data_IF_953339164568
#
_entry.id   IF_953339164568
#
_cell.length_a   1.000
_cell.length_b   1.000
_cell.length_c   1.000
_cell.angle_alpha   90.00
_cell.angle_beta   90.00
_cell.angle_gamma   90.00
#
_symmetry.space_group_name_H-M   'P 1'
#
loop_
_entity.id
_entity.type
_entity.pdbx_description
1 polymer ?
#
# COMPACT_ATOMS: atom_id res chain seq x y z
N UNK A 1 7.12 -19.21 3.10
CA UNK A 1 5.85 -19.52 2.50
C UNK A 1 4.52 -18.48 2.91
N UNK A 2 4.46 -18.27 3.76
CA UNK A 2 3.12 -17.30 3.67
C UNK A 2 3.06 -15.76 3.46
N UNK A 3 4.42 -15.22 3.38
CA UNK A 3 5.09 -13.94 2.68
C UNK A 3 4.14 -13.90 1.37
N UNK A 4 5.09 -14.73 0.28
CA UNK A 4 4.82 -14.71 -0.72
C UNK A 4 3.23 -15.18 -1.28
N UNK A 5 2.79 -16.01 -0.32
CA UNK A 5 0.78 -15.68 -0.63
C UNK A 5 0.19 -14.94 -0.43
N UNK A 6 1.09 -13.95 0.56
CA UNK A 6 0.26 -12.50 0.80
C UNK A 6 0.27 -11.67 -0.02
N UNK A 7 2.31 -11.71 -0.62
CA UNK A 7 1.73 -10.98 -1.65
C UNK A 7 1.39 -11.27 -2.93
N UNK A 8 1.21 -12.57 -3.27
CA UNK A 8 0.19 -12.82 -4.59
C UNK A 8 -1.44 -12.32 -4.12
N UNK A 9 -1.87 -12.71 -2.87
CA UNK A 9 -2.87 -11.72 -2.71
C UNK A 9 -3.40 -10.80 -2.74
N UNK A 10 -2.34 -9.88 -1.86
CA UNK A 10 -2.80 -8.43 -1.87
C UNK A 10 -2.65 -7.52 -3.55
N UNK A 11 -1.12 -8.35 -3.77
CA UNK A 11 -1.69 -7.82 -5.59
C UNK A 11 -2.81 -8.32 -6.52
N UNK A 12 -3.42 -9.48 -6.21
CA UNK A 12 -4.83 -9.74 -6.75
C UNK A 12 -5.58 -8.58 -6.29
N UNK A 13 -5.99 -8.25 -4.97
CA UNK A 13 -6.64 -7.24 -4.85
C UNK A 13 -6.58 -6.27 -4.80
N UNK A 14 -5.64 -5.56 -5.01
CA UNK A 14 -4.97 -4.38 -5.57
C UNK A 14 -5.76 -4.33 -7.18
N UNK A 15 -5.59 -5.62 -8.11
CA UNK A 15 -5.75 -5.25 -9.57
C UNK A 15 -7.58 -5.61 -9.66
N UNK A 16 -8.02 -6.50 -8.86
CA UNK A 16 -9.49 -6.72 -8.52
C UNK A 16 -10.37 -5.22 -8.68
N UNK A 17 -9.29 -4.41 -7.63
CA UNK A 17 -9.90 -2.73 -7.44
C UNK A 17 -9.29 -1.90 -8.39
N UNK A 18 -8.98 -2.58 -9.60
CA UNK A 18 -9.02 -1.40 -10.74
C UNK A 18 -7.49 -0.84 -10.77
N UNK A 19 -6.14 -1.20 -9.65
CA UNK A 19 -5.07 -0.71 -10.01
C UNK A 19 -3.99 -1.34 -10.81
N UNK A 20 -3.47 -1.17 -11.62
CA UNK A 20 -2.55 -2.36 -12.77
C UNK A 20 -0.87 -2.35 -11.74
N UNK A 21 -0.86 -4.07 -12.00
CA UNK A 21 0.31 -4.56 -11.31
C UNK A 21 1.14 -4.91 -12.41
N UNK A 22 2.42 -4.54 -12.33
CA UNK A 22 3.23 -4.58 -13.08
C UNK A 22 3.53 -6.17 -13.52
N UNK A 23 3.51 -6.51 -14.65
CA UNK A 23 3.86 -8.28 -14.45
C UNK A 23 2.64 -8.96 -14.43
N UNK A 24 1.70 -8.35 -13.93
CA UNK A 24 0.15 -8.95 -13.81
C UNK A 24 0.01 -9.69 -12.10
N UNK A 25 1.26 -9.78 -11.61
CA UNK A 25 1.26 -10.27 -10.26
C UNK A 25 2.80 -10.18 -9.60
N UNK A 26 3.31 -11.22 -8.45
CA UNK A 26 4.28 -11.73 -8.28
C UNK A 26 4.70 -13.26 -7.60
N UNK A 27 5.92 -13.71 -7.73
CA UNK A 27 6.49 -14.56 -7.49
C UNK A 27 7.22 -14.86 -6.50
N UNK A 28 7.41 -13.41 -5.95
CA UNK A 28 8.21 -12.94 -4.70
C UNK A 28 7.69 -12.25 -3.60
N UNK A 29 8.07 -11.50 -2.72
CA UNK A 29 7.88 -10.97 -1.43
C UNK A 29 7.06 -9.63 -1.53
N UNK A 30 7.49 -8.70 -2.98
CA UNK A 30 7.12 -7.76 -3.13
C UNK A 30 6.46 -7.84 -4.57
N UNK A 31 5.96 -6.64 -4.84
CA UNK A 31 5.46 -5.89 -6.38
C UNK A 31 5.58 -4.67 -6.53
N UNK A 32 5.20 -4.38 -7.93
CA UNK A 32 4.96 -2.74 -8.55
C UNK A 32 3.59 -2.86 -8.80
N UNK A 33 2.87 -1.35 -8.51
CA UNK A 33 1.70 -0.95 -8.85
C UNK A 33 2.01 0.48 -10.01
N UNK A 34 1.27 -0.03 -10.85
CA UNK A 34 1.23 1.37 -12.29
C UNK A 34 0.31 2.56 -11.62
N UNK A 35 0.47 3.33 -11.18
CA UNK A 35 -0.07 4.48 -10.72
C UNK A 35 -0.74 5.56 -12.05
N UNK A 36 -0.13 5.65 -13.44
CA UNK A 36 -0.66 6.00 -14.56
C UNK A 36 -2.37 5.58 -14.06
N UNK A 37 -2.80 4.94 -14.43
CA UNK A 37 -4.42 4.34 -14.60
C UNK A 37 -5.03 5.63 -13.36
N UNK A 38 -4.65 5.60 -12.50
CA UNK A 38 -4.95 6.90 -10.89
C UNK A 38 -4.46 7.99 -11.21
N UNK A 39 -3.92 8.64 -12.72
CA UNK A 39 -3.12 9.54 -12.59
C UNK A 39 -3.16 10.29 -11.12
N UNK A 40 -2.33 9.68 -10.67
CA UNK A 40 -1.20 9.89 -9.29
C UNK A 40 0.42 9.44 -9.66
N UNK A 41 1.24 10.50 -9.12
CA UNK A 41 2.19 10.10 -8.85
C UNK A 41 3.00 9.28 -8.07
N UNK A 42 4.05 8.57 -7.74
CA UNK A 42 4.46 7.72 -7.19
C UNK A 42 4.85 8.65 -5.71
N UNK A 43 5.26 9.78 -5.79
CA UNK A 43 5.55 11.15 -5.35
C UNK A 43 4.41 11.17 -4.29
N UNK A 44 3.66 11.34 -5.13
CA UNK A 44 2.22 11.96 -3.97
C UNK A 44 1.32 10.70 -3.56
N UNK A 45 1.56 9.70 -4.03
CA UNK A 45 0.85 8.19 -3.53
C UNK A 45 1.47 7.74 -2.49
N UNK A 46 3.17 8.25 -2.23
CA UNK A 46 3.79 7.76 -1.15
C UNK A 46 3.41 8.77 -0.08
N UNK A 47 3.22 9.71 0.07
CA UNK A 47 2.90 11.08 0.71
C UNK A 47 1.26 10.24 1.52
N UNK A 48 0.72 10.70 0.29
CA UNK A 48 -0.95 10.51 0.24
C UNK A 48 -0.99 9.35 1.23
N UNK A 49 -0.45 7.88 1.31
CA UNK A 49 -0.51 6.28 2.20
C UNK A 49 0.10 6.97 3.22
N UNK A 50 1.80 7.73 3.64
CA UNK A 50 1.79 7.93 4.66
C UNK A 50 1.37 8.84 5.51
N UNK A 51 0.35 9.72 5.15
CA UNK A 51 -0.25 10.68 6.40
C UNK A 51 -1.64 9.97 6.67
N UNK A 52 -1.90 8.72 5.97
CA UNK A 52 -2.91 7.85 6.25
C UNK A 52 -2.48 6.69 6.78
N UNK A 53 -1.17 6.23 7.40
CA UNK A 53 -0.38 5.47 8.26
C UNK A 53 0.05 4.58 7.46
N UNK A 54 0.20 4.53 6.12
CA UNK A 54 0.51 3.31 5.30
C UNK A 54 1.72 3.74 4.45
N UNK A 55 3.21 3.10 4.72
CA UNK A 55 4.55 3.39 4.46
C UNK A 55 4.30 2.50 3.24
N UNK A 56 4.68 2.94 2.21
CA UNK A 56 4.87 2.08 0.44
C UNK A 56 6.44 3.45 0.29
N UNK A 57 7.26 2.83 -1.07
CA UNK A 57 8.21 3.46 -1.59
C UNK A 57 7.85 3.59 -3.02
N UNK A 58 8.02 5.09 -3.61
CA UNK A 58 8.09 5.26 -4.93
C UNK A 58 8.98 4.51 -5.78
N UNK A 59 8.58 4.38 -6.86
CA UNK A 59 9.54 3.45 -7.50
C UNK A 59 8.68 3.44 -9.38
N UNK A 60 9.88 3.55 -9.65
CA UNK A 60 9.94 3.59 -11.45
C UNK A 60 9.62 2.43 -11.87
N UNK A 61 8.82 1.97 -12.96
CA UNK A 61 8.08 1.43 -13.70
C UNK A 61 8.76 1.04 -15.06
N UNK A 62 8.35 -0.01 -15.88
CA UNK A 62 8.63 -0.17 -16.98
C UNK A 62 8.44 1.08 -17.82
N UNK A 63 9.08 1.61 -19.00
CA UNK A 63 8.58 2.78 -19.68
C UNK A 63 8.40 4.06 -18.82
N UNK A 64 8.81 3.55 -17.86
CA UNK A 64 8.96 5.30 -16.77
C UNK A 64 9.33 6.42 -17.85
N UNK A 65 8.20 7.51 -18.02
CA UNK A 65 8.19 9.21 -18.64
C UNK A 65 8.58 9.71 -17.57
N UNK A 66 8.43 9.99 -16.60
CA UNK A 66 8.53 10.64 -15.07
C UNK A 66 10.26 10.32 -14.24
N UNK A 67 10.47 11.78 -13.85
CA UNK A 67 11.37 11.66 -13.54
C UNK A 67 11.44 10.48 -12.18
N UNK A 68 12.90 10.07 -11.96
CA UNK A 68 13.52 9.22 -10.93
C UNK A 68 12.60 9.69 -9.33
N UNK A 69 12.54 10.96 -9.37
CA UNK A 69 12.59 11.79 -7.66
C UNK A 69 10.20 11.66 -7.92
N UNK A 70 9.58 11.53 -9.01
CA UNK A 70 8.24 11.53 -8.92
C UNK A 70 8.16 10.22 -9.11
N UNK A 71 8.63 9.29 -10.13
CA UNK A 71 8.15 7.49 -10.76
C UNK A 71 6.74 8.18 -10.90
N UNK A 72 6.17 6.90 -11.76
CA UNK A 72 4.83 6.19 -11.89
C UNK A 72 4.51 5.67 -11.47
N UNK A 73 5.10 5.02 -10.04
CA UNK A 73 4.85 3.70 -9.26
C UNK A 73 5.49 3.89 -8.15
N UNK A 74 4.82 2.47 -7.23
CA UNK A 74 5.20 2.35 -5.85
C UNK A 74 5.53 0.92 -5.80
N UNK A 75 6.45 0.65 -4.88
CA UNK A 75 6.49 -0.64 -4.47
C UNK A 75 6.16 -1.20 -3.20
N UNK A 76 5.22 -1.88 -3.46
CA UNK A 76 4.77 -3.01 -1.65
C UNK A 76 5.15 -4.11 -1.67
N UNK A 77 5.87 -4.54 -0.48
CA UNK A 77 6.46 -5.91 0.21
C UNK A 77 4.93 -6.29 1.57
N UNK A 78 5.25 -7.65 1.54
CA UNK A 78 4.54 -8.23 2.48
C UNK A 78 5.33 -9.07 4.04
N UNK A 79 6.69 -8.90 4.01
CA UNK A 79 7.08 -9.84 5.26
C UNK A 79 6.95 -8.68 6.24
N UNK A 80 6.83 -7.41 6.72
CA UNK A 80 6.29 -6.71 8.05
C UNK A 80 4.95 -7.08 8.37
N UNK A 81 3.74 -6.96 7.53
CA UNK A 81 2.60 -7.24 7.91
C UNK A 81 2.73 -8.66 8.24
N UNK A 82 3.30 -9.61 6.95
CA UNK A 82 3.20 -11.31 7.39
C UNK A 82 4.31 -11.50 9.10
N UNK A 83 4.81 -10.69 9.36
CA UNK A 83 5.97 -11.24 10.68
C UNK A 83 5.14 -10.88 11.85
N UNK A 84 3.99 -9.71 11.98
CA UNK A 84 3.02 -9.39 12.47
C UNK A 84 1.69 -10.46 12.70
N UNK A 85 1.72 -11.61 11.94
CA UNK A 85 0.70 -12.30 12.29
C UNK A 85 -0.35 -12.31 10.97
N UNK A 86 -0.36 -11.16 9.99
CA UNK A 86 -0.97 -10.95 9.30
C UNK A 86 -1.34 -11.91 8.10
N UNK A 87 -2.68 -12.22 7.03
CA UNK A 87 -3.17 -13.51 6.26
C UNK A 87 -3.51 -12.80 5.31
N UNK A 88 -4.32 -13.49 4.14
CA UNK A 88 -4.68 -13.13 3.18
C UNK A 88 -6.10 -12.25 3.31
N UNK A 89 -6.96 -12.11 4.29
CA UNK A 89 -7.72 -11.32 4.99
C UNK A 89 -7.59 -10.52 5.15
N UNK A 90 -6.35 -9.59 5.63
CA UNK A 90 -5.98 -8.39 6.16
C UNK A 90 -5.56 -7.88 5.34
N UNK A 91 -4.76 -8.63 3.80
CA UNK A 91 -4.24 -8.13 2.44
C UNK A 91 -5.20 -7.48 2.13
N UNK A 92 -6.83 -8.08 1.71
CA UNK A 92 -7.83 -7.58 1.10
C UNK A 92 -8.10 -6.17 1.97
N UNK A 93 -7.98 -6.17 2.90
CA UNK A 93 -8.41 -4.92 3.79
C UNK A 93 -7.20 -3.90 3.41
N UNK A 94 -5.94 -4.08 3.49
CA UNK A 94 -5.00 -2.90 3.17
C UNK A 94 -4.86 -3.18 1.72
N UNK A 95 -5.35 -3.59 0.88
CA UNK A 95 -5.98 -3.23 -0.50
C UNK A 95 -6.95 -2.10 -0.93
N UNK A 96 -8.37 -2.20 0.11
CA UNK A 96 -9.02 -1.85 0.34
C UNK A 96 -8.70 -0.20 0.76
N UNK A 97 -8.11 0.11 1.45
CA UNK A 97 -7.18 0.97 2.44
C UNK A 97 -6.39 1.94 1.67
N UNK A 98 -5.44 1.03 0.52
CA UNK A 98 -4.54 1.79 -0.47
C UNK A 98 -5.44 2.69 -1.27
N UNK A 99 -6.44 1.46 -1.86
CA UNK A 99 -7.23 2.12 -3.11
C UNK A 99 -8.11 3.55 -2.84
N UNK A 100 -8.66 3.19 -1.28
CA UNK A 100 -9.58 4.62 -0.92
C UNK A 100 -8.25 5.42 -0.80
N UNK A 101 -7.49 5.55 -0.39
CA UNK A 101 -6.26 6.69 -0.38
C UNK A 101 -6.05 7.13 -1.56
N UNK A 102 -5.65 6.37 -2.63
CA UNK A 102 -5.80 6.52 -4.18
C UNK A 102 -6.15 6.91 -4.72
N UNK A 103 -7.31 6.95 -4.42
CA UNK A 103 -8.94 7.71 -4.89
C UNK A 103 -9.18 8.77 -4.75
N UNK A 104 -8.42 9.41 -3.31
CA UNK A 104 -8.92 10.53 -2.52
C UNK A 104 -7.86 11.57 -2.56
N UNK A 105 -6.46 11.12 -3.77
CA UNK A 105 -5.57 11.87 -3.48
C UNK A 105 -5.98 13.06 -4.36
N UNK A 106 -5.97 14.68 -3.73
CA UNK A 106 -6.40 16.08 -3.96
C UNK A 106 -5.11 16.55 -4.73
N UNK A 107 -3.51 16.53 -4.61
CA UNK A 107 -3.15 17.45 -5.74
C UNK A 107 -1.37 16.17 -5.44
N UNK A 108 -0.47 17.05 -6.11
CA UNK A 108 0.96 16.58 -6.54
C UNK A 108 1.79 16.42 -5.42
N UNK A 109 1.32 17.05 -4.31
CA UNK A 109 1.84 17.22 -2.92
C UNK A 109 1.09 15.82 -2.03
N UNK A 110 0.41 14.75 -2.63
CA UNK A 110 -0.35 13.81 -2.16
C UNK A 110 -0.93 14.03 -0.63
N UNK A 111 -1.85 15.39 -0.62
CA UNK A 111 -2.83 15.37 -0.22
C UNK A 111 -4.07 14.91 -0.21
N UNK A 112 -4.87 14.53 0.69
CA UNK A 112 -5.80 13.34 0.74
C UNK A 112 -6.90 13.89 1.38
N UNK A 113 -8.53 13.99 0.45
CA UNK A 113 -9.23 13.99 1.22
C UNK A 113 -9.83 14.20 3.37
N UNK A 114 -10.09 15.13 4.21
CA UNK A 114 -9.77 15.24 5.32
C UNK A 114 -10.49 14.06 6.15
N UNK A 115 -11.61 14.09 5.42
CA UNK A 115 -12.84 13.21 5.70
C UNK A 115 -11.93 11.62 5.90
N UNK A 116 -11.49 11.47 4.58
CA UNK A 116 -11.23 10.01 4.44
C UNK A 116 -9.57 9.94 4.78
N UNK A 117 -9.09 10.57 5.02
CA UNK A 117 -7.55 10.39 5.68
C UNK A 117 -7.77 10.26 7.19
N UNK A 118 -8.80 10.83 7.96
CA UNK A 118 -9.07 10.35 9.29
C UNK A 118 -9.73 9.06 9.49
N UNK A 119 -11.02 8.57 8.67
CA UNK A 119 -11.29 7.21 8.26
C UNK A 119 -10.11 5.90 8.10
N UNK A 120 -9.57 6.66 7.16
CA UNK A 120 -8.67 5.25 7.26
C UNK A 120 -7.23 5.48 8.35
N UNK A 121 -6.93 6.34 8.68
CA UNK A 121 -5.74 6.34 9.64
C UNK A 121 -6.91 5.37 11.17
N UNK A 122 -7.57 5.86 11.17
CA UNK A 122 -8.50 5.20 12.30
C UNK A 122 -8.71 3.72 12.00
N UNK A 123 -8.89 3.27 10.93
CA UNK A 123 -8.95 1.65 10.32
C UNK A 123 -7.57 1.20 10.18
N UNK A 124 -6.70 2.09 9.53
CA UNK A 124 -4.93 1.73 9.99
C UNK A 124 -4.70 1.26 10.96
N UNK A 125 -5.02 2.35 11.82
CA UNK A 125 -4.82 1.99 13.61
C UNK A 125 -5.64 0.89 14.25
N UNK A 126 -6.96 0.38 14.12
CA UNK A 126 -7.83 -0.94 14.60
C UNK A 126 -6.96 -1.90 13.62
N UNK A 127 -6.76 -2.04 12.55
CA UNK A 127 -5.97 -3.34 12.42
C UNK A 127 -4.78 -3.44 12.69
N UNK A 128 -3.83 -2.37 13.17
CA UNK A 128 -2.43 -2.58 13.74
C UNK A 128 -2.45 -3.12 15.18
N UNK A 129 -3.58 -2.26 16.11
CA UNK A 129 -3.69 -3.17 17.50
C UNK A 129 -4.46 -4.17 17.09
N UNK A 130 -4.66 -5.16 16.35
CA UNK A 130 -5.13 -6.49 16.52
C UNK A 130 -3.76 -7.45 16.28
N UNK A 131 -2.84 -6.49 15.57
CA UNK A 131 -1.52 -7.56 15.39
C UNK A 131 -0.27 -6.66 15.75
N UNK A 132 -0.42 -6.27 17.68
CA UNK A 132 1.01 -5.69 17.99
C UNK A 132 2.57 -6.34 17.59
N UNK A 133 3.52 -5.10 17.69
CA UNK A 133 4.73 -6.04 17.12
C UNK A 133 5.52 -6.49 17.92
N UNK A 134 5.06 -6.34 19.57
CA UNK A 134 5.69 -6.76 20.73
C UNK A 134 4.50 -7.75 21.77
N UNK A 135 4.16 -8.23 21.68
CA UNK A 135 3.66 -9.46 22.13
C UNK A 135 3.91 -9.50 23.64
N UNK A 136 5.29 -9.60 23.81
CA UNK A 136 5.93 -10.30 24.95
C UNK A 136 6.68 -9.08 25.67
N UNK A 137 6.84 -8.16 25.46
CA UNK A 137 8.45 -7.22 26.00
C UNK A 137 7.85 -6.00 26.84
N UNK A 138 6.70 -5.83 27.06
CA UNK A 138 6.39 -4.64 27.99
C UNK A 138 5.90 -5.02 29.12
N UNK A 139 6.24 -5.47 30.75
CA UNK A 139 5.77 -5.86 31.69
C UNK A 139 6.32 -4.47 32.71
N UNK A 140 5.96 -3.56 32.72
CA UNK A 140 6.47 -2.22 33.69
C UNK A 140 6.61 -2.94 35.06
#
# INVERSE_FOLDING_TARGET
KQIVRNAKHLAKSLADLGLRIVSGGTDTHLFLVDLNPANVTGKAAEKALERCGITVNKNTIPKETRSPFVASGIRIGTPAVTTRGMKEAEMEQIASLIQRVLANVTDEEGNVKDSVQAEVVMEVKKLCERFPLYVNRINF
#
